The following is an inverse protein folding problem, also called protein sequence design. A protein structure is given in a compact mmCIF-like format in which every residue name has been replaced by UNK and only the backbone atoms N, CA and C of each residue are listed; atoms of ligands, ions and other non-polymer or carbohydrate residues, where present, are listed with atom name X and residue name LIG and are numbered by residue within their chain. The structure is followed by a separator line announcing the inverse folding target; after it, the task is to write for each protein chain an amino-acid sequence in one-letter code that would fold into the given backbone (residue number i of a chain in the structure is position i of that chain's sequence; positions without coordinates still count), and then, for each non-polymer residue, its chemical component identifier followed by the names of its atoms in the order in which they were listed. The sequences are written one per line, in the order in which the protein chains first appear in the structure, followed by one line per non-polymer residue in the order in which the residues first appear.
data_IF_574333888185
#
_entry.id   IF_574333888185
#
_cell.length_a   1.000
_cell.length_b   1.000
_cell.length_c   1.000
_cell.angle_alpha   90.00
_cell.angle_beta   90.00
_cell.angle_gamma   90.00
#
_symmetry.space_group_name_H-M   'P 1'
#
loop_
_entity.id
_entity.type
_entity.pdbx_description
1 polymer ?
#
# COMPACT_ATOMS: atom_id res chain seq x y z
N UNK A 1 2.98 19.54 -12.87
CA UNK A 1 1.39 19.14 -12.62
C UNK A 1 1.67 17.87 -12.65
N UNK A 2 0.23 17.06 -12.14
CA UNK A 2 0.73 15.31 -11.97
C UNK A 2 0.90 14.86 -13.37
N UNK A 3 0.15 15.28 -14.74
CA UNK A 3 0.42 14.98 -15.58
C UNK A 3 1.62 14.98 -16.51
N UNK A 4 2.60 16.40 -15.94
CA UNK A 4 4.38 16.05 -15.96
C UNK A 4 5.03 15.37 -15.41
N UNK A 5 4.43 15.24 -14.14
CA UNK A 5 5.13 13.91 -13.76
C UNK A 5 5.22 12.91 -13.87
N UNK A 6 3.85 12.45 -14.47
CA UNK A 6 3.61 10.75 -14.75
C UNK A 6 4.49 11.07 -16.58
N UNK A 7 4.07 11.96 -17.37
CA UNK A 7 4.46 11.84 -18.59
C UNK A 7 5.90 11.60 -18.60
N UNK A 8 7.44 12.55 -17.61
CA UNK A 8 8.37 12.15 -17.12
C UNK A 8 8.94 10.56 -17.14
N UNK A 9 7.95 9.98 -16.08
CA UNK A 9 8.15 8.94 -15.88
C UNK A 9 8.34 7.91 -16.48
N UNK A 10 7.05 8.18 -17.60
CA UNK A 10 7.17 6.89 -19.00
C UNK A 10 8.51 7.05 -20.00
N UNK A 11 8.43 8.43 -20.14
CA UNK A 11 9.97 8.96 -20.92
C UNK A 11 10.96 8.13 -20.22
N UNK A 12 11.04 7.95 -18.73
CA UNK A 12 12.19 6.99 -18.00
C UNK A 12 12.08 5.85 -17.96
N UNK A 13 10.61 5.20 -18.09
CA UNK A 13 10.61 3.55 -18.24
C UNK A 13 10.62 3.34 -19.73
N UNK A 14 10.27 4.69 -21.05
CA UNK A 14 10.75 4.37 -22.08
C UNK A 14 12.59 4.34 -22.65
N UNK A 15 13.15 4.69 -22.09
CA UNK A 15 14.96 5.02 -21.98
C UNK A 15 15.25 3.72 -21.17
N UNK A 16 14.35 2.69 -20.75
CA UNK A 16 15.29 1.52 -19.79
C UNK A 16 14.78 0.10 -20.43
N UNK A 17 14.18 0.83 -22.05
CA UNK A 17 13.48 -0.29 -23.07
C UNK A 17 12.44 -0.81 -22.86
N UNK A 18 11.50 0.05 -22.03
CA UNK A 18 9.96 -0.35 -21.93
C UNK A 18 9.65 -0.92 -20.43
N UNK A 19 8.25 -1.15 -20.75
CA UNK A 19 7.68 -1.05 -18.94
C UNK A 19 8.05 -2.81 -18.30
N UNK A 20 8.01 -4.12 -19.28
CA UNK A 20 9.14 -5.26 -19.16
C UNK A 20 10.46 -4.89 -18.45
N UNK A 21 11.68 -4.24 -19.02
CA UNK A 21 12.56 -4.58 -18.73
C UNK A 21 12.73 -3.75 -17.05
N UNK A 22 11.46 -2.63 -17.33
CA UNK A 22 11.72 -1.96 -15.96
C UNK A 22 10.81 -2.34 -15.00
N UNK A 23 10.97 -3.60 -14.71
CA UNK A 23 9.86 -3.98 -14.10
C UNK A 23 10.59 -3.88 -12.10
N UNK A 24 11.52 -4.18 -12.34
CA UNK A 24 12.82 -4.34 -11.20
C UNK A 24 12.92 -2.58 -10.77
N UNK A 25 12.62 -1.97 -11.66
CA UNK A 25 12.84 -0.39 -11.26
C UNK A 25 11.53 0.16 -10.64
N UNK A 26 10.04 0.12 -11.28
CA UNK A 26 8.95 0.12 -10.55
C UNK A 26 8.85 -0.59 -9.32
N UNK A 27 8.99 -1.66 -9.17
CA UNK A 27 9.07 -2.48 -7.93
C UNK A 27 9.78 -2.19 -6.45
N UNK A 28 10.77 -1.49 -7.25
CA UNK A 28 11.70 -0.87 -6.34
C UNK A 28 11.32 0.25 -5.59
N UNK A 29 10.84 1.68 -6.44
CA UNK A 29 10.26 2.51 -6.37
C UNK A 29 8.55 2.38 -5.55
N UNK A 30 7.91 1.60 -5.70
CA UNK A 30 7.12 0.61 -5.08
C UNK A 30 7.45 0.93 -3.28
N UNK A 31 8.02 -0.24 -3.16
CA UNK A 31 8.74 -0.70 -2.38
C UNK A 31 9.50 0.73 -0.96
N UNK A 32 10.22 1.06 -1.87
CA UNK A 32 10.62 2.49 -1.57
C UNK A 32 9.40 3.96 -0.94
N UNK A 33 8.67 4.03 -2.12
CA UNK A 33 7.09 4.91 -1.45
C UNK A 33 6.47 4.42 -0.13
N UNK A 34 6.50 3.19 0.04
CA UNK A 34 5.62 2.66 1.12
C UNK A 34 6.57 2.39 1.98
N UNK A 35 7.79 2.52 2.37
CA UNK A 35 8.65 2.27 3.50
C UNK A 35 8.33 3.84 4.04
N UNK A 36 8.74 5.19 2.93
CA UNK A 36 8.58 6.25 3.64
C UNK A 36 7.46 6.56 3.96
N UNK A 37 5.97 6.26 3.62
CA UNK A 37 4.91 6.19 4.06
C UNK A 37 4.91 5.61 5.13
N UNK A 38 5.09 4.52 5.85
CA UNK A 38 5.08 3.67 7.14
C UNK A 38 5.97 4.66 8.07
N UNK A 39 7.22 4.96 7.58
CA UNK A 39 8.17 5.43 8.59
C UNK A 39 7.57 6.93 9.19
N UNK A 40 6.90 7.46 8.13
CA UNK A 40 5.82 9.27 8.25
C UNK A 40 4.58 8.55 9.17
N UNK A 41 4.31 7.69 8.97
CA UNK A 41 3.24 6.99 9.86
C UNK A 41 3.81 6.95 11.28
N UNK A 42 4.47 6.16 10.90
CA UNK A 42 5.35 5.91 12.58
C UNK A 42 6.43 7.22 12.88
N UNK A 43 6.72 8.02 12.74
CA UNK A 43 7.06 9.50 12.96
C UNK A 43 5.89 10.15 13.70
N UNK A 44 4.90 9.95 13.18
CA UNK A 44 3.98 11.39 13.34
C UNK A 44 3.80 12.55 12.37
N UNK A 45 4.84 12.33 11.48
CA UNK A 45 4.52 12.96 10.71
C UNK A 45 3.62 13.62 9.40
N UNK A 46 2.76 11.66 9.19
CA UNK A 46 1.57 11.54 8.73
C UNK A 46 0.35 11.35 9.46
N UNK A 47 -0.38 12.07 10.16
CA UNK A 47 -1.71 11.49 11.05
C UNK A 47 -2.37 10.32 10.42
N UNK A 48 -2.32 8.99 11.04
CA UNK A 48 -3.59 8.20 10.64
C UNK A 48 -4.11 8.03 12.27
N UNK A 49 -5.63 8.47 12.03
CA UNK A 49 -6.28 8.46 12.97
C UNK A 49 -6.89 7.09 13.48
N UNK A 50 -6.96 6.88 15.14
CA UNK A 50 -7.27 5.54 15.29
C UNK A 50 -5.64 4.94 15.16
N UNK A 51 -5.20 4.86 14.76
CA UNK A 51 -3.56 4.63 14.60
C UNK A 51 -2.24 5.61 15.53
N UNK A 52 -2.42 6.30 14.88
CA UNK A 52 -1.09 7.25 15.19
C UNK A 52 -1.58 8.19 16.34
N UNK A 53 -2.64 8.66 15.80
CA UNK A 53 -3.76 9.67 16.39
C UNK A 53 -4.98 9.68 16.76
N UNK A 54 -5.23 10.28 18.28
CA UNK A 54 -6.95 10.34 17.81
C UNK A 54 -7.37 8.74 18.41
N UNK A 55 -6.33 7.63 19.44
CA UNK A 55 -6.51 6.55 19.57
C UNK A 55 -7.74 5.57 20.16
N UNK A 56 -8.39 6.62 21.24
CA UNK A 56 -9.73 6.59 22.11
C UNK A 56 -10.48 6.16 21.11
N UNK A 57 -11.67 5.18 21.60
CA UNK A 57 -12.91 5.01 21.18
C UNK A 57 -13.33 3.17 21.42
N UNK A 58 -14.78 3.25 20.86
CA UNK A 58 -14.85 1.86 20.77
C UNK A 58 -14.32 0.73 20.30
N UNK A 59 -14.12 -0.36 20.20
CA UNK A 59 -13.49 -1.67 19.85
C UNK A 59 -13.83 -1.33 18.27
N UNK A 60 -13.14 -1.43 17.33
CA UNK A 60 -13.79 -1.84 15.73
C UNK A 60 -14.39 -2.93 15.50
N UNK A 61 -15.68 -3.35 15.28
CA UNK A 61 -16.25 -4.17 14.64
C UNK A 61 -15.69 -4.80 13.60
N UNK A 62 -14.70 -4.82 12.92
CA UNK A 62 -14.14 -5.27 12.25
C UNK A 62 -12.83 -6.15 12.97
N UNK A 63 -12.16 -5.41 13.33
CA UNK A 63 -11.11 -6.13 14.08
C UNK A 63 -11.75 -7.00 15.35
N UNK A 64 -12.74 -6.61 16.04
CA UNK A 64 -12.96 -7.36 17.41
C UNK A 64 -14.28 -8.06 17.21
N UNK A 65 -13.70 -9.39 17.72
CA UNK A 65 -14.78 -10.64 17.65
C UNK A 65 -14.28 -11.67 16.54
N UNK A 66 -15.20 -12.84 16.89
CA UNK A 66 -14.65 -14.30 15.90
C UNK A 66 -14.91 -14.16 14.97
N UNK A 67 -15.71 -13.58 14.14
CA UNK A 67 -16.07 -13.13 12.85
C UNK A 67 -15.07 -12.42 12.29
N UNK A 68 -14.30 -11.84 12.84
CA UNK A 68 -13.45 -10.69 11.98
C UNK A 68 -12.19 -11.32 10.75
N UNK A 69 -12.02 -12.51 10.79
CA UNK A 69 -11.52 -13.72 9.86
C UNK A 69 -12.72 -14.29 8.81
N UNK A 70 -13.32 -13.79 7.80
CA UNK A 70 -13.27 -14.45 6.94
C UNK A 70 -12.91 -15.74 6.22
N UNK A 71 -13.27 -16.65 6.93
CA UNK A 71 -12.61 -17.81 6.35
C UNK A 71 -13.21 -18.97 4.68
N UNK A 72 -12.24 -18.97 3.97
CA UNK A 72 -13.07 -19.81 3.21
C UNK A 72 -12.95 -20.97 3.00
N UNK A 73 -14.05 -21.62 2.68
CA UNK A 73 -14.94 -22.98 2.98
C UNK A 73 -14.10 -23.90 2.56
N UNK A 74 -13.28 -25.08 2.90
CA UNK A 74 -12.57 -25.85 3.10
C UNK A 74 -13.45 -26.72 1.68
N UNK A 75 -14.61 -26.99 1.51
CA UNK A 75 -15.34 -27.84 0.07
C UNK A 75 -15.08 -26.47 -0.57
N UNK A 76 -14.86 -25.63 -1.12
CA UNK A 76 -14.50 -25.06 -2.44
C UNK A 76 -13.31 -24.64 -3.08
N UNK A 77 -12.03 -25.85 -1.84
CA UNK A 77 -10.95 -25.95 -2.48
C UNK A 77 -11.37 -27.29 -3.42
N UNK A 78 -12.15 -28.14 -3.09
CA UNK A 78 -12.01 -29.56 -2.97
C UNK A 78 -13.00 -29.92 -4.90
N UNK A 79 -13.14 -28.36 -5.41
CA UNK A 79 -14.21 -28.87 -7.06
C UNK A 79 -13.18 -28.08 -8.09
#
# INVERSE_FOLDING_TARGET
SLKEGARAELALIDSMGGAVEAIEYMKSRLVESNAARIGQIESGDMTVVGVNAYQSGEASPLTAGDDAIMTVDPKNEAE
#
